data_IF_158828519373
#
_entry.id   IF_158828519373
#
_cell.length_a   1.000
_cell.length_b   1.000
_cell.length_c   1.000
_cell.angle_alpha   90.00
_cell.angle_beta   90.00
_cell.angle_gamma   90.00
#
_symmetry.space_group_name_H-M   'P 1'
#
loop_
_entity.id
_entity.type
_entity.pdbx_description
1 polymer ?
#
# COMPACT_ATOMS: atom_id res chain seq x y z
N UNK A 1 -17.70 8.33 8.39
CA UNK A 1 -16.21 7.09 8.52
C UNK A 1 -16.40 6.06 7.14
N UNK A 2 -16.13 6.77 5.90
CA UNK A 2 -15.92 5.95 4.58
C UNK A 2 -15.18 4.99 4.53
N UNK A 3 -15.26 3.76 4.63
CA UNK A 3 -14.49 2.15 4.13
C UNK A 3 -15.34 2.14 2.58
N UNK A 4 -13.81 2.59 1.92
CA UNK A 4 -14.59 2.81 0.85
C UNK A 4 -13.91 1.15 0.18
N UNK A 5 -14.33 0.06 -0.21
CA UNK A 5 -13.65 -1.04 -0.89
C UNK A 5 -13.13 -0.66 -1.93
N UNK A 6 -12.21 -0.81 -1.73
CA UNK A 6 -11.20 0.13 -2.95
C UNK A 6 -11.35 -1.38 -3.70
N UNK A 7 -11.96 -1.77 -4.78
CA UNK A 7 -12.07 -2.53 -6.12
C UNK A 7 -11.25 -2.33 -7.29
N UNK A 8 -10.76 -1.12 -6.88
CA UNK A 8 -9.56 -0.57 -7.94
C UNK A 8 -8.55 -0.87 -7.88
N UNK A 9 -7.53 -1.66 -8.86
CA UNK A 9 -5.70 -1.10 -8.43
C UNK A 9 -5.29 -0.18 -8.18
N UNK A 10 -3.90 -0.21 -7.89
CA UNK A 10 -3.52 1.45 -7.04
C UNK A 10 -2.89 1.36 -9.07
N UNK A 11 -2.84 2.90 -8.63
CA UNK A 11 -2.51 3.77 -9.56
C UNK A 11 -0.96 3.44 -9.90
N UNK A 12 -0.71 3.41 -11.27
CA UNK A 12 1.00 2.88 -11.96
C UNK A 12 2.07 3.50 -11.43
N UNK A 13 2.06 4.76 -11.39
CA UNK A 13 3.03 5.81 -10.44
C UNK A 13 3.31 5.42 -8.78
N UNK A 14 1.78 5.39 -8.17
CA UNK A 14 2.57 4.72 -6.39
C UNK A 14 2.73 3.35 -6.42
N UNK A 15 1.92 2.27 -7.39
CA UNK A 15 1.94 0.99 -7.24
C UNK A 15 3.81 0.91 -7.73
N UNK A 16 4.54 1.82 -8.85
CA UNK A 16 5.49 1.52 -9.33
C UNK A 16 7.04 1.98 -7.59
N UNK A 17 6.59 3.25 -7.19
CA UNK A 17 6.78 3.20 -5.76
C UNK A 17 7.26 2.49 -4.92
N UNK A 18 6.21 1.70 -4.43
CA UNK A 18 5.20 0.17 -3.83
C UNK A 18 6.63 -1.05 -3.59
N UNK A 19 6.75 -1.15 -5.33
CA UNK A 19 7.51 -2.13 -5.94
C UNK A 19 8.97 -1.22 -5.51
N UNK A 20 9.39 -0.27 -6.09
CA UNK A 20 10.59 -0.10 -5.74
C UNK A 20 10.61 -0.43 -3.83
N UNK A 21 10.16 0.26 -3.42
CA UNK A 21 11.09 0.13 -1.69
C UNK A 21 10.53 -1.45 -1.28
N UNK A 22 9.93 -1.91 -2.08
CA UNK A 22 9.67 -3.63 -1.69
C UNK A 22 11.21 -4.29 -2.08
N UNK A 23 11.85 -3.49 -2.97
CA UNK A 23 12.67 -3.98 -3.64
C UNK A 23 14.03 -4.16 -3.01
N UNK A 24 13.93 -2.82 -2.32
CA UNK A 24 15.22 -2.45 -1.01
C UNK A 24 14.91 -3.26 0.07
N UNK A 25 14.08 -3.29 0.27
CA UNK A 25 13.44 -3.14 1.67
C UNK A 25 14.09 -4.89 2.20
N UNK A 26 14.14 -4.74 3.34
CA UNK A 26 15.00 -6.12 3.33
C UNK A 26 13.87 -7.45 4.57
N UNK A 27 12.75 -6.45 4.92
CA UNK A 27 11.30 -7.26 5.29
C UNK A 27 10.36 -6.29 5.20
N UNK A 28 8.94 -7.18 5.25
CA UNK A 28 7.51 -6.43 4.83
C UNK A 28 7.68 -5.51 6.43
N UNK A 29 8.10 -5.69 7.38
CA UNK A 29 8.55 -4.57 8.48
C UNK A 29 9.13 -3.34 8.21
N UNK A 30 10.18 -3.52 7.22
CA UNK A 30 11.15 -2.14 7.11
C UNK A 30 9.91 -1.70 5.48
N UNK A 31 9.63 -2.53 4.63
CA UNK A 31 9.23 -1.62 3.84
C UNK A 31 8.04 -0.97 4.21
N UNK A 32 6.97 -1.29 5.17
CA UNK A 32 5.90 -0.58 5.64
C UNK A 32 6.49 0.66 6.22
N UNK A 33 7.40 0.48 7.16
CA UNK A 33 7.89 1.72 7.43
C UNK A 33 8.26 3.03 6.66
N UNK A 34 9.63 2.49 5.77
CA UNK A 34 10.08 3.26 4.07
C UNK A 34 8.86 3.71 4.05
N UNK A 35 7.50 3.13 3.69
CA UNK A 35 6.35 3.39 3.02
C UNK A 35 5.40 4.88 4.01
N UNK A 36 6.06 4.56 5.09
CA UNK A 36 4.86 5.57 6.03
C UNK A 36 5.74 6.62 5.99
N UNK A 37 7.31 6.75 5.74
CA UNK A 37 8.19 8.20 5.65
C UNK A 37 7.48 8.77 4.01
N UNK A 38 7.18 8.45 3.40
CA UNK A 38 6.21 8.81 1.54
C UNK A 38 4.55 9.23 2.08
N UNK A 39 4.22 8.46 3.68
CA UNK A 39 2.66 9.02 4.15
C UNK A 39 1.91 8.12 3.01
N UNK A 40 2.26 6.70 2.63
CA UNK A 40 1.51 5.43 2.36
C UNK A 40 1.76 4.95 3.89
N UNK A 41 0.68 3.89 3.36
CA UNK A 41 0.55 2.60 4.60
C UNK A 41 -0.64 1.33 3.69
N UNK A 42 -0.20 0.58 4.03
CA UNK A 42 -0.70 -1.13 3.36
C UNK A 42 -1.37 -1.56 4.87
N UNK A 43 -2.64 -1.90 4.64
CA UNK A 43 -3.62 -2.91 4.92
C UNK A 43 -3.88 -4.08 4.61
N UNK A 44 -3.96 -4.89 5.84
CA UNK A 44 -4.71 -6.11 5.27
C UNK A 44 -6.29 -6.06 5.75
N UNK A 45 -6.73 -6.25 4.49
CA UNK A 45 -8.12 -6.25 4.54
C UNK A 45 -8.99 -7.53 3.82
N UNK A 46 -9.34 -8.59 4.78
CA UNK A 46 -10.18 -9.44 4.28
C UNK A 46 -8.75 -10.71 3.31
N UNK A 47 -7.59 -10.49 3.73
CA UNK A 47 -6.80 -11.25 2.64
C UNK A 47 -6.06 -10.41 1.58
N UNK A 48 -6.69 -9.20 0.86
CA UNK A 48 -6.22 -8.60 0.22
C UNK A 48 -5.64 -6.98 1.19
N UNK A 49 -4.25 -6.94 0.57
CA UNK A 49 -3.22 -5.61 0.74
C UNK A 49 -4.00 -4.55 0.32
N UNK A 50 -4.61 -3.15 1.16
CA UNK A 50 -5.32 -1.94 0.85
C UNK A 50 -4.02 -0.79 0.69
N UNK A 51 -3.81 -0.12 -0.16
CA UNK A 51 -3.15 0.79 0.02
C UNK A 51 -3.55 2.06 0.60
N UNK A 52 -3.63 2.87 1.30
CA UNK A 52 -3.61 3.96 2.23
C UNK A 52 -2.93 4.87 2.39
N UNK A 53 -3.68 6.55 1.71
CA UNK A 53 -2.76 7.77 1.87
C UNK A 53 -3.35 8.45 3.56
N UNK A 54 -2.11 8.66 3.88
CA UNK A 54 -1.94 9.40 5.55
C UNK A 54 -1.76 11.02 4.88
N UNK A 55 -2.45 11.66 5.94
CA UNK A 55 -3.00 11.86 6.68
C UNK A 55 -4.05 11.66 6.88
N UNK A 56 -5.25 11.63 5.33
CA UNK A 56 -6.47 11.23 5.48
C UNK A 56 -7.31 9.84 6.05
N UNK A 57 -6.30 9.45 5.68
CA UNK A 57 -6.59 7.90 5.27
C UNK A 57 -7.14 7.31 4.68
N UNK A 58 -6.85 7.98 3.35
CA UNK A 58 -8.03 7.52 2.11
C UNK A 58 -7.40 6.67 0.98
N UNK A 59 -8.10 5.47 1.19
CA UNK A 59 -7.81 4.12 0.36
C UNK A 59 -7.46 4.56 -0.95
N UNK A 60 -6.24 4.18 -1.18
CA UNK A 60 -5.94 4.65 -2.58
C UNK A 60 -6.21 3.26 -4.09
N UNK A 61 -6.43 1.75 -3.60
CA UNK A 61 -6.36 0.58 -4.06
C UNK A 61 -5.78 -0.33 -3.21
N UNK A 62 -5.83 -1.44 -3.92
CA UNK A 62 -5.37 -3.00 -3.52
C UNK A 62 -4.47 -3.05 -4.32
N UNK A 63 -3.50 -3.66 -3.80
CA UNK A 63 -2.17 -4.13 -4.52
C UNK A 63 -2.72 -5.77 -4.94
N UNK A 64 -2.03 -6.20 -5.85
CA UNK A 64 -1.95 -7.28 -6.40
C UNK A 64 -1.26 -8.59 -5.61
N UNK A 65 -1.66 -9.49 -5.25
CA UNK A 65 -1.40 -10.89 -3.98
C UNK A 65 -0.31 -11.35 -4.37
N UNK A 66 0.41 -10.96 -5.43
CA UNK A 66 2.04 -11.59 -5.58
C UNK A 66 3.03 -10.66 -4.57
N UNK A 67 3.18 -9.74 -3.85
CA UNK A 67 3.91 -9.18 -3.55
C UNK A 67 4.66 -9.82 -1.51
N UNK A 68 5.58 -10.64 -2.28
CA UNK A 68 6.02 -11.28 -1.07
C UNK A 68 7.05 -11.08 -0.43
#
# INVERSE_FOLDING_TARGET
>A
MAQVICRNAVEAPILNLLMRERAMAVSAREWHFRLAGYGYAIKDVAGAQVVTKLPQNTELGVLPVQIH
#
